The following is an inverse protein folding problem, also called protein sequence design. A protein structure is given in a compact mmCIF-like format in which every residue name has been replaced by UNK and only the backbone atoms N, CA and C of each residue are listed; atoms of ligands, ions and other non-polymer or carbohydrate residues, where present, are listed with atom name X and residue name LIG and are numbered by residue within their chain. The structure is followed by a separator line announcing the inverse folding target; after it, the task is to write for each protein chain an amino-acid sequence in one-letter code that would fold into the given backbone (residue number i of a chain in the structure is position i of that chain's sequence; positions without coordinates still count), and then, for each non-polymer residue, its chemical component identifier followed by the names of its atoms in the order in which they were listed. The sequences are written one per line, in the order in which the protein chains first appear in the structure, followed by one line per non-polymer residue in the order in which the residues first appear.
data_IF_264274186431
#
_entry.id   IF_264274186431
#
_cell.length_a   1.000
_cell.length_b   1.000
_cell.length_c   1.000
_cell.angle_alpha   90.00
_cell.angle_beta   90.00
_cell.angle_gamma   90.00
#
_symmetry.space_group_name_H-M   'P 1'
#
loop_
_entity.id
_entity.type
_entity.pdbx_description
1 polymer ?
#
# COMPACT_ATOMS: atom_id res chain seq x y z
N UNK A 1 -4.35 -16.62 57.22
CA UNK A 1 -2.76 -16.78 56.62
C UNK A 1 -3.39 -16.85 54.90
N UNK A 2 -4.51 -17.06 54.40
CA UNK A 2 -5.11 -17.69 53.10
C UNK A 2 -5.54 -16.67 52.33
N UNK A 3 -5.09 -15.25 52.41
CA UNK A 3 -5.93 -14.32 51.26
C UNK A 3 -5.04 -13.39 50.69
N UNK A 4 -3.27 -13.80 51.02
CA UNK A 4 -2.29 -13.09 50.26
C UNK A 4 -1.78 -13.72 48.96
N UNK A 5 -2.56 -14.77 48.81
CA UNK A 5 -1.67 -15.92 47.27
C UNK A 5 -2.21 -15.30 46.16
N UNK A 6 -3.36 -15.14 46.18
CA UNK A 6 -4.57 -14.55 45.13
C UNK A 6 -4.31 -13.59 43.96
N UNK A 7 -3.37 -12.74 45.17
CA UNK A 7 -2.82 -11.15 44.28
C UNK A 7 -1.64 -11.27 43.79
N UNK A 8 -0.49 -12.18 43.64
CA UNK A 8 0.90 -12.29 42.62
C UNK A 8 0.41 -13.25 41.73
N UNK A 9 -0.54 -13.63 40.86
CA UNK A 9 -0.99 -14.47 40.15
C UNK A 9 -1.52 -13.26 38.98
N UNK A 10 -2.09 -12.21 39.18
CA UNK A 10 -3.04 -11.44 38.09
C UNK A 10 -1.77 -10.79 37.76
N UNK A 11 -0.54 -10.45 38.39
CA UNK A 11 0.60 -9.60 37.85
C UNK A 11 1.35 -10.24 36.67
N UNK A 12 1.63 -12.00 36.95
CA UNK A 12 2.10 -12.65 35.96
C UNK A 12 1.69 -12.38 34.47
N UNK A 13 0.44 -12.33 34.22
CA UNK A 13 -0.31 -12.75 33.02
C UNK A 13 -0.33 -11.35 32.60
N UNK A 14 -0.58 -10.28 32.80
CA UNK A 14 -0.13 -9.39 32.32
C UNK A 14 1.11 -8.85 31.42
N UNK A 15 2.72 -9.51 31.80
CA UNK A 15 3.52 -9.05 30.95
C UNK A 15 4.13 -9.99 29.64
N UNK A 16 2.95 -10.92 29.65
CA UNK A 16 3.58 -11.78 28.16
C UNK A 16 2.87 -11.48 27.19
N UNK A 17 1.79 -10.22 27.25
CA UNK A 17 0.92 -9.98 26.21
C UNK A 17 1.61 -8.74 25.67
N UNK A 18 2.60 -7.99 26.15
CA UNK A 18 3.74 -6.86 25.96
C UNK A 18 4.69 -7.14 24.72
N UNK A 19 5.49 -8.72 25.16
CA UNK A 19 6.38 -9.03 24.54
C UNK A 19 6.45 -9.11 22.46
N UNK A 20 5.13 -9.43 22.58
CA UNK A 20 4.78 -10.27 21.26
C UNK A 20 4.46 -9.11 20.38
N UNK A 21 4.45 -7.73 20.50
CA UNK A 21 4.68 -6.51 19.47
C UNK A 21 5.82 -5.60 19.29
N UNK A 22 6.89 -6.28 20.11
CA UNK A 22 7.81 -5.42 20.15
C UNK A 22 9.23 -6.23 19.46
N UNK A 23 8.78 -7.40 18.85
CA UNK A 23 9.59 -7.82 17.09
C UNK A 23 9.06 -6.87 16.24
N UNK A 24 9.88 -5.66 16.47
CA UNK A 24 9.51 -4.54 14.87
C UNK A 24 11.16 -4.93 14.20
N UNK A 25 11.09 -5.54 12.90
CA UNK A 25 11.68 -5.78 12.18
C UNK A 25 13.00 -4.51 12.51
N UNK A 26 13.53 -5.07 12.85
CA UNK A 26 15.37 -4.37 12.35
C UNK A 26 15.43 -4.10 11.16
N UNK A 27 15.26 -3.22 10.17
CA UNK A 27 15.39 -3.31 8.76
C UNK A 27 16.89 -3.23 8.82
N UNK A 28 17.79 -4.70 8.67
CA UNK A 28 18.58 -4.80 8.26
C UNK A 28 19.03 -4.13 6.67
N UNK A 29 19.54 -2.39 6.69
CA UNK A 29 20.51 -2.72 4.98
C UNK A 29 21.09 -3.52 4.72
N UNK A 30 20.56 -4.51 4.38
CA UNK A 30 21.51 -6.04 3.59
C UNK A 30 20.63 -5.55 1.82
N UNK A 31 21.76 -5.34 1.15
CA UNK A 31 21.87 -5.55 -0.54
C UNK A 31 20.49 -6.00 -0.93
N UNK A 32 19.95 -4.83 -2.06
CA UNK A 32 19.53 -4.66 -3.10
C UNK A 32 18.49 -5.46 -3.15
N UNK A 33 17.58 -6.73 -2.22
CA UNK A 33 16.98 -7.82 -2.64
C UNK A 33 15.31 -7.68 -2.00
N UNK A 34 15.43 -6.42 -0.66
CA UNK A 34 13.79 -6.59 0.20
C UNK A 34 13.18 -6.51 -1.43
N UNK A 35 11.80 -7.08 -0.56
CA UNK A 35 10.88 -6.72 -2.14
C UNK A 35 9.52 -5.85 -1.19
N UNK A 36 9.03 -4.80 -1.26
CA UNK A 36 8.51 -4.23 -0.39
C UNK A 36 6.44 -5.03 -0.61
N UNK A 37 6.14 -4.94 0.47
CA UNK A 37 4.75 -6.09 0.53
C UNK A 37 3.77 -5.10 0.93
N UNK A 38 2.72 -4.95 0.66
CA UNK A 38 1.36 -4.74 1.23
C UNK A 38 0.44 -5.85 2.00
N UNK A 39 0.77 -5.28 2.92
CA UNK A 39 -0.72 -6.77 4.19
C UNK A 39 0.23 -8.00 4.18
N UNK A 40 1.89 -8.22 3.94
CA UNK A 40 2.79 -9.16 3.75
C UNK A 40 2.40 -10.00 2.30
N UNK A 41 1.77 -9.19 1.59
CA UNK A 41 1.56 -9.80 0.10
C UNK A 41 2.83 -8.99 -1.09
N UNK A 42 3.80 -9.51 -1.56
CA UNK A 42 4.80 -9.27 -2.02
C UNK A 42 4.26 -8.47 -3.22
N UNK A 43 4.87 -6.80 -3.42
CA UNK A 43 4.37 -6.19 -4.80
C UNK A 43 5.38 -6.72 -5.97
N UNK A 44 4.53 -7.99 -6.53
CA UNK A 44 5.42 -8.50 -7.26
C UNK A 44 4.85 -9.79 -8.12
N UNK A 45 5.10 -10.69 -8.87
CA UNK A 45 4.35 -11.98 -9.56
C UNK A 45 3.23 -11.59 -10.49
N UNK A 46 2.33 -12.52 -10.77
CA UNK A 46 0.98 -12.57 -11.53
C UNK A 46 0.06 -12.07 -10.79
N UNK A 47 -1.17 -10.88 -11.63
CA UNK A 47 -1.95 -10.35 -10.91
C UNK A 47 -2.70 -11.34 -10.70
N UNK A 48 -3.12 -12.74 -11.20
CA UNK A 48 -3.97 -13.64 -10.34
C UNK A 48 -3.38 -14.57 -9.13
N UNK A 49 -2.13 -14.60 -8.81
CA UNK A 49 -1.57 -14.96 -7.86
C UNK A 49 -1.97 -14.24 -6.24
N UNK A 50 -1.71 -12.83 -7.49
CA UNK A 50 -1.88 -12.18 -5.95
C UNK A 50 -3.25 -11.49 -5.39
N UNK A 51 -4.16 -11.64 -6.37
CA UNK A 51 -5.70 -11.61 -5.91
C UNK A 51 -6.12 -12.51 -5.47
N UNK A 52 -5.11 -14.53 -5.45
CA UNK A 52 -5.75 -14.89 -4.60
C UNK A 52 -5.14 -15.04 -3.01
N UNK A 53 -4.47 -13.95 -3.14
CA UNK A 53 -3.46 -13.69 -1.81
C UNK A 53 -4.46 -12.57 -0.98
N UNK A 54 -4.90 -11.56 -1.65
CA UNK A 54 -5.83 -10.43 -1.29
C UNK A 54 -7.13 -11.54 -0.64
N UNK A 55 -7.98 -12.02 -1.30
CA UNK A 55 -9.04 -12.73 -1.04
C UNK A 55 -8.80 -13.59 0.36
N UNK A 56 -7.31 -14.01 0.58
CA UNK A 56 -7.02 -14.48 1.79
C UNK A 56 -6.66 -13.37 2.97
N UNK A 57 -6.40 -12.16 2.72
CA UNK A 57 -6.45 -11.28 4.22
C UNK A 57 -7.64 -10.79 3.59
N UNK A 58 -8.97 -11.33 3.43
CA UNK A 58 -10.29 -10.28 3.30
C UNK A 58 -10.62 -9.25 2.34
N UNK A 59 -10.03 -9.32 1.46
CA UNK A 59 -10.49 -8.09 0.23
C UNK A 59 -11.43 -9.06 -0.59
N UNK A 60 -12.33 -8.29 -0.75
CA UNK A 60 -13.32 -8.53 -1.62
C UNK A 60 -13.30 -7.69 -3.14
N UNK A 61 -13.20 -8.92 -3.86
CA UNK A 61 -12.50 -8.37 -5.22
C UNK A 61 -14.18 -7.71 -6.18
N UNK A 62 -14.28 -6.36 -6.70
CA UNK A 62 -15.53 -5.48 -7.15
C UNK A 62 -15.29 -5.81 -8.60
N UNK A 63 -13.78 -6.24 -9.64
CA UNK A 63 -13.87 -6.50 -10.48
C UNK A 63 -12.62 -5.50 -11.08
N UNK A 64 -12.45 -5.95 -12.42
CA UNK A 64 -11.51 -5.69 -13.52
C UNK A 64 -11.62 -4.74 -14.20
N UNK A 65 -11.26 -2.92 -14.32
CA UNK A 65 -11.13 -2.42 -14.95
C UNK A 65 -9.43 -1.52 -15.51
N UNK A 66 -9.21 -0.84 -16.76
CA UNK A 66 -8.23 -0.80 -17.17
C UNK A 66 -7.06 -1.44 -16.55
N UNK A 67 -6.78 -2.82 -16.57
CA UNK A 67 -5.71 -3.18 -16.16
C UNK A 67 -5.27 -3.01 -14.82
N UNK A 68 -5.98 -3.17 -13.93
CA UNK A 68 -6.52 -2.95 -12.50
C UNK A 68 -7.27 -3.89 -11.73
N UNK A 69 -7.34 -4.44 -11.23
CA UNK A 69 -8.03 -5.38 -10.00
C UNK A 69 -8.50 -4.81 -9.03
N UNK A 70 -9.94 -4.63 -8.81
CA UNK A 70 -10.42 -3.54 -7.75
C UNK A 70 -10.91 -3.89 -6.06
N UNK A 71 -10.65 -3.95 -5.35
CA UNK A 71 -10.96 -4.08 -4.10
C UNK A 71 -11.33 -3.33 -2.90
N UNK A 72 -12.50 -3.98 -2.02
CA UNK A 72 -12.69 -3.05 -0.57
C UNK A 72 -12.57 -3.99 0.15
N UNK A 73 -12.02 -3.44 1.47
CA UNK A 73 -11.40 -4.15 2.55
C UNK A 73 -11.10 -3.44 3.91
N UNK A 74 -10.09 -3.92 4.32
CA UNK A 74 -9.56 -3.02 6.08
C UNK A 74 -8.62 -2.97 5.76
N UNK A 75 -8.08 -1.49 5.96
CA UNK A 75 -6.46 -1.27 6.35
C UNK A 75 -6.66 -0.05 6.97
N UNK A 76 -5.39 0.04 8.42
CA UNK A 76 -5.48 0.86 9.46
C UNK A 76 -6.60 0.64 9.91
N UNK A 77 -7.84 -0.12 10.16
CA UNK A 77 -8.88 -0.14 10.88
C UNK A 77 -9.93 0.72 10.07
N UNK A 78 -10.07 0.65 9.02
CA UNK A 78 -10.79 2.03 7.68
C UNK A 78 -11.31 1.07 6.65
N UNK A 79 -12.23 1.02 6.41
CA UNK A 79 -13.23 0.36 4.74
C UNK A 79 -11.99 1.30 3.60
N UNK A 80 -11.63 0.63 3.44
CA UNK A 80 -10.82 1.41 1.82
C UNK A 80 -11.18 0.59 0.52
N UNK A 81 -11.05 1.27 -0.88
CA UNK A 81 -11.14 0.56 -1.91
C UNK A 81 -9.24 0.39 -2.47
N UNK A 82 -9.41 -1.03 -2.47
CA UNK A 82 -7.64 -0.79 -3.07
C UNK A 82 -7.57 -1.44 -4.65
N UNK A 83 -6.80 -0.18 -5.38
CA UNK A 83 -6.74 -1.08 -6.56
C UNK A 83 -5.37 -1.51 -6.90
N UNK A 84 -5.24 -2.63 -7.39
CA UNK A 84 -3.84 -3.30 -7.61
C UNK A 84 -3.64 -3.59 -9.03
N UNK A 85 -2.85 -2.78 -9.95
CA UNK A 85 -2.32 -2.43 -11.58
C UNK A 85 -1.42 -3.40 -11.42
N UNK A 86 -1.12 -3.95 -13.30
CA UNK A 86 -0.39 -4.78 -13.65
C UNK A 86 0.12 -4.32 -15.03
N UNK A 87 0.83 -4.93 -15.16
CA UNK A 87 1.28 -4.49 -17.06
C UNK A 87 0.36 -5.47 -17.70
N UNK A 88 -0.29 -4.71 -18.61
CA UNK A 88 -0.96 -5.71 -19.44
C UNK A 88 -0.72 -7.07 -19.95
N UNK A 89 0.59 -6.86 -20.27
CA UNK A 89 1.26 -8.36 -21.39
C UNK A 89 1.33 -9.31 -20.67
N UNK A 90 2.47 -8.53 -19.41
CA UNK A 90 2.90 -9.80 -18.79
C UNK A 90 2.45 -9.91 -17.58
N UNK A 91 0.92 -9.26 -17.48
CA UNK A 91 0.12 -9.52 -16.48
C UNK A 91 1.26 -9.50 -14.69
N UNK A 92 2.41 -8.77 -14.67
CA UNK A 92 3.10 -8.70 -13.33
C UNK A 92 2.50 -7.14 -13.13
N UNK A 93 2.34 -7.50 -11.19
CA UNK A 93 1.90 -6.42 -10.81
C UNK A 93 3.15 -5.17 -10.42
N UNK A 94 2.12 -4.15 -10.64
CA UNK A 94 3.18 -2.98 -10.65
C UNK A 94 2.84 -2.45 -9.46
N UNK A 95 1.93 -1.98 -8.97
CA UNK A 95 1.55 -1.14 -8.01
C UNK A 95 -0.11 -1.56 -7.30
N UNK A 96 -0.05 -1.16 -6.24
CA UNK A 96 -1.17 -1.32 -5.49
C UNK A 96 -1.48 0.12 -4.65
N UNK A 97 -2.53 0.90 -5.23
CA UNK A 97 -3.23 1.67 -4.83
C UNK A 97 -4.44 1.75 -3.56
N UNK A 98 -4.24 3.02 -2.61
CA UNK A 98 -5.32 2.52 -1.33
C UNK A 98 -5.97 3.75 -1.09
N UNK A 99 -7.23 3.65 -1.57
CA UNK A 99 -8.11 4.98 -1.66
C UNK A 99 -8.59 5.14 -0.18
N UNK A 100 -8.38 6.24 0.82
CA UNK A 100 -9.36 6.32 1.68
C UNK A 100 -10.08 7.08 1.52
N UNK A 101 -11.45 6.85 2.03
CA UNK A 101 -12.94 7.27 1.75
C UNK A 101 -13.36 8.56 2.71
N UNK A 102 -12.47 8.73 3.66
CA UNK A 102 -11.98 10.27 4.41
C UNK A 102 -12.45 11.09 3.74
N UNK A 103 -12.64 12.14 4.04
CA UNK A 103 -13.01 13.75 3.99
C UNK A 103 -12.61 14.91 4.76
N UNK A 104 -12.04 15.89 4.05
CA UNK A 104 -12.11 17.12 5.16
C UNK A 104 -11.24 16.71 6.14
N UNK A 105 -11.43 17.25 7.49
CA UNK A 105 -11.08 17.09 8.27
C UNK A 105 -10.00 15.97 8.97
N UNK A 106 -11.01 14.73 9.16
CA UNK A 106 -10.77 13.33 9.05
C UNK A 106 -9.20 12.87 8.31
N UNK A 107 -9.62 13.11 6.60
CA UNK A 107 -8.50 13.32 6.00
C UNK A 107 -7.19 13.62 6.57
N UNK A 108 -7.33 15.12 6.82
CA UNK A 108 -6.03 15.93 7.20
C UNK A 108 -5.28 14.77 8.36
N UNK A 109 -6.06 14.54 9.44
CA UNK A 109 -5.59 13.95 10.31
C UNK A 109 -5.16 12.35 10.21
N UNK A 110 -5.89 11.74 9.33
CA UNK A 110 -5.42 10.63 8.40
C UNK A 110 -4.44 10.44 7.56
N UNK A 111 -4.12 11.96 6.86
CA UNK A 111 -3.19 11.65 6.43
C UNK A 111 -1.69 12.32 7.56
N UNK A 112 -1.37 12.94 8.23
CA UNK A 112 -0.67 12.88 9.36
C UNK A 112 -0.32 11.92 10.05
N UNK A 113 -1.19 10.85 10.55
CA UNK A 113 -1.57 9.96 11.17
C UNK A 113 -0.20 9.06 10.56
N UNK A 114 -0.55 8.34 8.89
CA UNK A 114 -0.11 7.99 8.04
C UNK A 114 1.73 8.01 8.13
N UNK A 115 1.55 9.79 7.65
CA UNK A 115 3.25 10.18 8.08
C UNK A 115 3.81 9.69 9.19
N UNK A 116 3.70 9.85 10.30
CA UNK A 116 4.29 9.00 11.31
C UNK A 116 4.86 8.41 11.51
N UNK A 117 3.49 7.12 10.32
CA UNK A 117 3.76 5.39 10.84
C UNK A 117 4.39 5.02 9.87
N UNK A 118 4.38 5.42 8.68
CA UNK A 118 5.37 5.52 7.28
C UNK A 118 7.24 6.36 7.66
N UNK A 119 7.25 7.69 8.17
CA UNK A 119 8.45 7.91 8.54
C UNK A 119 9.02 7.43 9.87
N UNK A 120 7.86 6.39 10.70
CA UNK A 120 8.86 5.27 11.53
C UNK A 120 9.29 3.89 11.36
N UNK A 121 8.83 3.65 9.99
CA UNK A 121 9.01 2.42 9.47
C UNK A 121 10.25 2.43 8.42
N UNK A 122 10.12 3.63 7.48
CA UNK A 122 11.09 4.05 6.23
C UNK A 122 11.65 5.62 6.84
N UNK A 123 12.84 5.50 6.50
CA UNK A 123 13.72 6.31 6.90
C UNK A 123 14.15 7.23 6.14
N UNK A 124 13.59 7.61 4.44
CA UNK A 124 13.86 8.18 3.59
C UNK A 124 12.54 8.75 3.55
N UNK A 125 12.21 9.97 3.40
CA UNK A 125 11.65 10.89 2.96
C UNK A 125 11.80 11.89 2.01
N UNK A 126 11.40 12.17 0.32
CA UNK A 126 11.29 13.48 -0.27
C UNK A 126 10.35 13.92 -0.72
N UNK A 127 9.83 15.59 -0.25
CA UNK A 127 9.03 16.15 -0.28
C UNK A 127 8.62 16.67 -1.86
N UNK A 128 7.35 16.64 -2.33
CA UNK A 128 7.06 17.29 -3.08
C UNK A 128 5.96 17.99 -3.49
N UNK A 129 6.42 19.60 -3.46
CA UNK A 129 4.99 20.71 -2.81
C UNK A 129 4.13 21.03 -4.52
N UNK A 130 3.78 20.12 -5.50
CA UNK A 130 3.39 20.33 -6.48
C UNK A 130 1.95 20.81 -6.31
N UNK A 131 0.93 20.08 -6.75
CA UNK A 131 -0.63 20.56 -6.49
C UNK A 131 -0.83 19.59 -5.88
N UNK A 132 -0.53 18.48 -5.51
CA UNK A 132 -1.45 17.41 -4.50
C UNK A 132 0.05 17.39 -3.13
N UNK A 133 -0.68 17.66 -2.11
CA UNK A 133 0.34 17.28 -0.87
C UNK A 133 1.32 15.49 -1.42
N UNK A 134 2.54 16.19 -1.64
CA UNK A 134 2.55 14.37 -1.92
C UNK A 134 4.89 14.42 -1.44
N UNK A 135 4.31 13.25 -0.64
CA UNK A 135 5.32 12.33 -0.01
C UNK A 135 5.84 10.97 -0.40
N UNK A 136 7.45 10.94 -0.65
CA UNK A 136 7.68 9.66 -0.97
C UNK A 136 8.98 9.11 -0.36
N UNK A 137 8.44 7.81 -0.04
CA UNK A 137 9.57 6.84 0.48
C UNK A 137 10.08 5.86 0.02
N UNK A 138 11.42 5.59 -0.53
CA UNK A 138 12.28 4.96 -1.21
C UNK A 138 12.54 4.03 -0.55
N UNK A 139 11.85 2.40 -1.02
CA UNK A 139 12.42 1.34 -0.75
C UNK A 139 13.37 0.70 -1.57
N UNK A 140 14.61 0.15 -0.99
CA UNK A 140 15.48 0.20 -1.95
C UNK A 140 15.66 0.91 -3.41
N UNK A 141 16.08 0.16 -4.52
CA UNK A 141 16.74 0.78 -5.71
C UNK A 141 14.94 0.92 -6.73
N UNK A 142 14.23 -0.47 -6.03
CA UNK A 142 13.21 -0.68 -7.17
C UNK A 142 11.83 -0.26 -6.61
N UNK A 143 11.61 -0.03 -5.68
CA UNK A 143 10.29 0.35 -5.18
C UNK A 143 10.18 1.89 -4.44
N UNK A 144 9.17 1.99 -4.69
CA UNK A 144 8.40 3.40 -3.26
C UNK A 144 7.63 2.97 -2.95
N UNK A 145 7.26 4.54 -1.99
CA UNK A 145 5.57 4.41 -1.00
C UNK A 145 5.50 5.75 -1.44
N UNK A 146 4.53 6.31 -1.71
CA UNK A 146 4.04 7.90 -2.19
C UNK A 146 2.30 7.70 -1.57
N UNK A 147 2.42 8.58 -0.29
CA UNK A 147 1.34 8.88 0.34
C UNK A 147 1.15 10.74 -0.51
N UNK A 148 -0.48 10.68 -0.93
CA UNK A 148 -0.85 11.97 -1.15
C UNK A 148 -2.11 12.59 -0.57
N UNK A 149 -2.27 13.79 -0.65
CA UNK A 149 -3.72 14.05 -0.48
C UNK A 149 -3.78 14.60 -1.81
N UNK A 150 -5.34 14.89 -2.23
CA UNK A 150 -5.68 15.03 -3.57
C UNK A 150 -6.68 16.79 -2.89
N UNK A 151 -6.08 17.57 -3.29
CA UNK A 151 -6.57 18.99 -2.95
C UNK A 151 -8.07 18.92 -2.71
N UNK A 152 -8.49 18.63 -4.47
CA UNK A 152 -9.58 18.81 -5.26
C UNK A 152 -10.80 17.75 -4.61
N UNK A 153 -10.48 16.41 -4.38
CA UNK A 153 -10.73 15.42 -3.81
C UNK A 153 -11.36 15.33 -2.52
N UNK A 154 -9.87 16.09 -1.79
CA UNK A 154 -9.74 15.91 -0.62
C UNK A 154 -9.34 14.45 0.05
N UNK A 155 -9.59 13.24 -1.14
CA UNK A 155 -9.02 11.66 -0.51
C UNK A 155 -7.63 11.50 -0.21
N UNK A 156 -7.32 10.92 0.90
CA UNK A 156 -5.93 10.55 0.72
C UNK A 156 -5.75 9.11 0.12
N UNK A 157 -4.36 9.21 -0.54
CA UNK A 157 -3.86 7.97 -1.58
C UNK A 157 -2.66 7.61 -1.00
N UNK A 158 -2.73 6.00 -0.85
CA UNK A 158 -1.34 5.36 -0.31
C UNK A 158 -1.21 4.18 -1.45
N UNK A 159 -0.11 4.69 -2.53
CA UNK A 159 0.56 3.68 -3.15
C UNK A 159 1.97 3.32 -3.17
N UNK A 160 2.00 1.94 -3.09
CA UNK A 160 3.21 0.84 -3.29
C UNK A 160 3.29 0.62 -4.37
N UNK A 161 4.59 0.84 -4.76
CA UNK A 161 4.91 0.79 -6.70
C UNK A 161 6.17 -0.19 -6.47
N UNK A 162 6.29 -0.84 -7.39
CA UNK A 162 7.63 -1.30 -8.32
C UNK A 162 7.73 -0.69 -9.20
N UNK A 163 8.98 -0.15 -8.96
CA UNK A 163 9.67 1.05 -10.08
C UNK A 163 9.47 0.75 -11.66
N UNK A 164 10.18 -0.49 -11.84
CA UNK A 164 10.15 -0.95 -13.07
C UNK A 164 9.10 -1.58 -13.79
N UNK A 165 8.07 -1.84 -13.21
CA UNK A 165 6.67 -2.76 -13.72
C UNK A 165 5.81 -1.46 -14.15
N UNK A 166 5.70 -0.04 -13.29
CA UNK A 166 4.97 0.38 -13.29
C UNK A 166 5.22 1.36 -14.88
N UNK A 167 6.87 1.99 -15.02
CA UNK A 167 7.39 2.58 -16.03
C UNK A 167 6.83 1.52 -17.82
N UNK A 168 7.24 0.28 -17.07
CA UNK A 168 6.70 -0.82 -18.31
C UNK A 168 5.47 -1.10 -18.52
N UNK A 169 4.62 -0.26 -17.39
CA UNK A 169 2.81 -0.62 -17.78
C UNK A 169 2.58 0.80 -18.09
N UNK A 170 3.29 1.76 -18.04
CA UNK A 170 3.39 3.07 -18.57
C UNK A 170 3.35 2.86 -20.10
N UNK A 171 4.63 2.73 -20.29
CA UNK A 171 4.93 2.97 -22.12
C UNK A 171 3.50 1.56 -22.82
N UNK A 172 3.20 0.51 -22.59
CA UNK A 172 2.12 0.03 -22.67
C UNK A 172 0.97 0.57 -23.01
N UNK A 173 0.76 1.38 -22.00
CA UNK A 173 -0.89 2.34 -22.13
C UNK A 173 -0.50 3.47 -23.16
N UNK A 174 0.59 3.95 -23.35
CA UNK A 174 0.24 4.64 -24.14
C UNK A 174 0.46 4.40 -25.46
N UNK A 175 1.53 3.46 -25.97
CA UNK A 175 1.59 2.57 -26.92
C UNK A 175 -0.24 2.06 -27.14
N UNK A 176 -0.94 1.75 -26.55
CA UNK A 176 -2.38 1.43 -27.27
C UNK A 176 -2.92 3.06 -27.49
N UNK A 177 -2.93 3.68 -26.23
CA UNK A 177 -3.69 5.02 -26.92
C UNK A 177 -3.39 5.63 -28.39
N UNK A 178 -2.09 5.71 -28.86
CA UNK A 178 -0.88 5.70 -30.05
C UNK A 178 -1.87 5.13 -30.89
N UNK A 179 -1.70 3.95 -30.71
CA UNK A 179 -2.32 2.97 -31.83
C UNK A 179 -3.99 3.65 -31.92
N UNK A 180 -4.47 3.28 -30.84
CA UNK A 180 -6.25 3.52 -30.57
C UNK A 180 -6.23 5.52 -31.45
N UNK A 181 -5.57 6.03 -31.58
CA UNK A 181 -5.98 7.73 -32.34
C UNK A 181 -5.41 7.10 -33.52
N UNK A 182 -4.41 6.56 -33.98
CA UNK A 182 -3.83 6.46 -35.52
C UNK A 182 -5.21 5.64 -36.08
N UNK A 183 -6.48 4.85 -35.27
CA UNK A 183 -6.59 3.80 -36.00
C UNK A 183 -8.46 4.35 -35.76
N UNK A 184 -8.94 5.71 -35.07
CA UNK A 184 -9.78 6.39 -34.94
C UNK A 184 -10.78 6.36 -36.01
N UNK A 185 -9.96 6.73 -37.12
CA UNK A 185 -10.95 6.88 -38.70
C UNK A 185 -11.52 5.50 -39.41
N UNK A 186 -11.03 4.23 -38.99
CA UNK A 186 -11.22 3.26 -39.79
C UNK A 186 -12.20 2.64 -38.81
N UNK A 187 -12.98 2.97 -37.94
CA UNK A 187 -14.50 2.51 -37.47
C UNK A 187 -15.59 3.47 -37.96
#
# INVERSE_FOLDING_TARGET
MKRLLLTFAIILQGMTLAQSYAQSHTVNNTDGTEILKFKNIPIKGNIKEFDLKMRDKNFIFIGNLYSAYNYIGMFYGRKVDVKVQYVPETKQVSKVVVVFPEEGEEANDLYEHLIKQLDKKYRTRQEDFGVDDLLIWSYGREYEIILSKNHSSKKVFLNYTNKAKSEERYYYQNKHTEWMTEHQNDL
#
